data_IF_277028468757
#
_entry.id   IF_277028468757
#
_cell.length_a   1.000
_cell.length_b   1.000
_cell.length_c   1.000
_cell.angle_alpha   90.00
_cell.angle_beta   90.00
_cell.angle_gamma   90.00
#
_symmetry.space_group_name_H-M   'P 1'
#
loop_
_entity.id
_entity.type
_entity.pdbx_description
1 polymer ?
#
# COMPACT_ATOMS: atom_id res chain seq x y z
N UNK A 1 8.67 -7.11 33.15
CA UNK A 1 9.87 -8.31 33.47
C UNK A 1 11.22 -7.66 32.55
N UNK A 2 10.95 -8.18 31.07
CA UNK A 2 11.66 -8.20 30.02
C UNK A 2 12.74 -6.57 30.06
N UNK A 3 12.00 -5.75 30.61
CA UNK A 3 12.50 -4.06 30.29
C UNK A 3 13.65 -3.81 31.30
N UNK A 4 12.86 -4.37 32.77
CA UNK A 4 13.55 -4.01 33.89
C UNK A 4 14.70 -5.03 34.08
N UNK A 5 14.67 -6.08 33.30
CA UNK A 5 16.17 -6.90 32.90
C UNK A 5 17.29 -6.00 32.27
N UNK A 6 16.74 -5.77 31.11
CA UNK A 6 17.34 -5.06 30.21
C UNK A 6 18.10 -4.65 31.02
N UNK A 7 17.50 -3.48 31.19
CA UNK A 7 17.70 -2.19 32.22
C UNK A 7 19.02 -2.40 32.69
N UNK A 8 18.88 -3.48 33.79
CA UNK A 8 20.30 -3.69 34.68
C UNK A 8 21.32 -3.99 33.57
N UNK A 9 21.18 -5.13 32.69
CA UNK A 9 22.25 -5.71 32.07
C UNK A 9 22.68 -4.65 31.50
N UNK A 10 22.32 -3.52 30.45
CA UNK A 10 22.72 -2.28 29.81
C UNK A 10 23.38 -1.41 31.05
N UNK A 11 22.63 -1.14 32.57
CA UNK A 11 23.37 -0.25 33.72
C UNK A 11 24.84 -1.01 33.68
N UNK A 12 24.95 -2.19 33.86
CA UNK A 12 25.90 -3.40 34.07
C UNK A 12 26.92 -2.78 32.95
N UNK A 13 26.98 -3.19 32.01
CA UNK A 13 27.87 -2.67 30.68
C UNK A 13 28.25 -1.21 31.05
N UNK A 14 27.48 0.08 31.39
CA UNK A 14 28.10 1.27 31.95
C UNK A 14 28.83 1.10 32.48
N UNK A 15 28.82 0.69 33.82
CA UNK A 15 30.01 0.47 34.97
C UNK A 15 30.66 -0.26 34.62
N UNK A 16 30.58 -1.41 34.23
CA UNK A 16 31.64 -2.44 33.64
C UNK A 16 32.84 -1.48 32.49
N UNK A 17 32.30 -0.45 31.74
CA UNK A 17 33.16 -0.19 30.76
C UNK A 17 33.62 1.42 31.43
N UNK A 18 33.11 1.46 32.90
CA UNK A 18 33.86 2.71 33.57
C UNK A 18 34.96 1.99 34.20
N UNK A 19 34.59 1.13 34.61
CA UNK A 19 35.60 0.16 35.47
C UNK A 19 36.93 -0.23 34.94
N UNK A 20 36.65 -0.85 33.44
CA UNK A 20 37.57 -1.52 32.39
C UNK A 20 38.90 0.23 32.20
N UNK A 21 37.73 1.34 31.72
CA UNK A 21 38.98 2.42 31.61
C UNK A 21 39.56 2.81 32.54
N UNK A 22 39.79 2.49 33.94
CA UNK A 22 40.58 2.57 35.20
C UNK A 22 41.53 1.85 35.42
N UNK A 23 40.76 0.51 35.09
CA UNK A 23 41.91 -0.52 35.46
C UNK A 23 42.51 -1.23 33.98
N UNK A 24 42.68 -0.53 32.82
CA UNK A 24 43.60 -0.71 31.77
C UNK A 24 44.90 -0.06 32.55
N UNK A 25 45.53 0.37 33.41
CA UNK A 25 46.89 1.07 34.08
C UNK A 25 47.21 -0.16 34.74
N UNK A 26 46.40 -1.55 35.03
CA UNK A 26 47.26 -3.11 35.57
C UNK A 26 46.75 -3.46 34.84
N UNK A 27 48.20 -4.31 33.93
CA UNK A 27 48.31 -5.57 33.28
C UNK A 27 48.31 -6.68 33.65
N UNK A 28 46.79 -7.33 34.08
CA UNK A 28 46.44 -8.80 34.79
C UNK A 28 45.85 -9.61 32.98
N UNK A 29 46.53 -10.78 33.48
CA UNK A 29 45.91 -11.53 31.99
C UNK A 29 44.40 -11.66 31.93
N UNK A 30 43.60 -11.56 33.58
CA UNK A 30 41.83 -11.73 33.52
C UNK A 30 41.43 -10.12 32.78
N UNK A 31 41.99 -9.23 33.01
CA UNK A 31 41.42 -7.52 32.90
C UNK A 31 41.49 -7.94 31.37
N UNK A 32 42.79 -8.44 30.68
CA UNK A 32 42.62 -8.34 29.15
C UNK A 32 41.57 -9.04 28.46
N UNK A 33 41.43 -10.47 29.01
CA UNK A 33 40.60 -10.90 28.76
C UNK A 33 38.79 -10.39 28.41
N UNK A 34 38.77 -9.51 29.81
CA UNK A 34 37.38 -8.93 29.83
C UNK A 34 37.22 -7.76 28.57
N UNK A 35 38.45 -7.46 28.37
CA UNK A 35 38.64 -5.79 27.61
C UNK A 35 38.61 -6.64 25.99
N UNK A 36 39.30 -7.35 25.89
CA UNK A 36 38.61 -8.52 24.20
C UNK A 36 36.92 -8.84 23.95
N UNK A 37 36.49 -9.25 24.63
CA UNK A 37 35.17 -9.14 24.68
C UNK A 37 34.16 -8.57 24.97
N UNK A 38 34.51 -7.20 25.56
CA UNK A 38 33.47 -6.34 26.10
C UNK A 38 33.18 -5.71 24.90
N UNK A 39 34.11 -5.35 23.99
CA UNK A 39 33.10 -4.36 22.61
C UNK A 39 32.00 -5.70 22.49
N UNK A 40 31.79 -7.09 21.96
CA UNK A 40 30.56 -7.76 21.78
C UNK A 40 29.59 -7.91 22.79
N UNK A 41 29.85 -7.78 23.90
CA UNK A 41 29.26 -7.38 25.41
C UNK A 41 27.90 -5.68 25.14
N UNK A 42 28.94 -5.22 25.20
CA UNK A 42 28.75 -3.55 24.13
C UNK A 42 27.39 -3.94 23.12
N UNK A 43 27.85 -4.60 22.05
CA UNK A 43 26.75 -4.25 20.87
C UNK A 43 25.43 -5.60 21.49
N UNK A 44 25.78 -6.37 21.97
CA UNK A 44 24.82 -6.80 22.12
C UNK A 44 23.64 -5.97 23.25
N UNK A 45 23.82 -5.60 24.27
CA UNK A 45 22.88 -4.82 24.98
C UNK A 45 22.75 -3.60 24.19
N UNK A 46 23.53 -2.57 23.76
CA UNK A 46 23.06 -1.85 23.04
C UNK A 46 21.63 -1.97 21.73
N UNK A 47 22.29 -3.29 21.29
CA UNK A 47 21.38 -3.63 20.43
C UNK A 47 19.80 -4.22 20.25
N UNK A 48 19.89 -4.81 22.04
CA UNK A 48 18.82 -5.43 22.37
C UNK A 48 17.53 -4.14 22.60
N UNK A 49 18.19 -2.90 22.68
CA UNK A 49 17.41 -1.71 22.83
C UNK A 49 17.06 -0.37 21.20
N UNK A 50 18.38 -0.65 20.58
CA UNK A 50 18.26 -0.12 19.89
C UNK A 50 17.21 -1.40 18.45
N UNK A 51 17.26 -1.82 18.12
CA UNK A 51 16.80 -2.75 17.34
C UNK A 51 15.22 -2.91 17.17
N UNK A 52 14.56 -2.71 18.28
CA UNK A 52 13.19 -2.76 19.03
C UNK A 52 12.95 -1.01 18.70
N UNK A 53 13.70 -0.09 19.39
CA UNK A 53 13.38 1.32 19.30
C UNK A 53 13.49 1.84 17.71
N UNK A 54 14.23 1.45 16.93
CA UNK A 54 14.13 1.56 15.53
C UNK A 54 12.68 1.36 14.76
N UNK A 55 12.66 0.24 15.00
CA UNK A 55 11.49 -0.69 14.73
C UNK A 55 9.99 -0.06 14.72
N UNK A 56 10.10 0.42 16.32
CA UNK A 56 9.13 0.88 16.71
C UNK A 56 8.77 2.54 15.90
N UNK A 57 9.84 3.29 15.88
CA UNK A 57 10.13 4.26 14.98
C UNK A 57 9.05 3.95 13.44
N UNK A 58 10.03 3.26 12.58
CA UNK A 58 9.45 3.50 11.69
C UNK A 58 8.14 2.60 11.43
N UNK A 59 7.79 1.26 12.57
CA UNK A 59 6.25 1.40 12.47
C UNK A 59 5.22 2.49 12.61
N UNK A 60 5.49 3.27 13.95
CA UNK A 60 4.63 4.51 13.79
C UNK A 60 4.21 5.29 12.77
N UNK A 61 5.75 6.01 12.03
CA UNK A 61 5.52 6.33 10.96
C UNK A 61 4.91 5.38 9.63
N UNK A 62 4.52 4.56 9.44
CA UNK A 62 4.13 3.47 8.82
C UNK A 62 2.39 3.78 9.29
N UNK A 63 2.59 3.41 10.13
CA UNK A 63 0.95 3.57 10.79
C UNK A 63 -0.28 4.80 10.18
N UNK A 64 0.85 6.09 11.01
CA UNK A 64 0.06 7.09 10.38
C UNK A 64 -0.09 7.42 9.18
N UNK A 65 0.63 6.97 8.18
CA UNK A 65 0.18 7.08 6.91
C UNK A 65 -0.88 6.17 6.47
N UNK A 66 -1.02 5.45 6.67
CA UNK A 66 -2.33 4.27 6.83
C UNK A 66 -3.23 4.55 7.51
N UNK A 67 -3.15 5.37 8.48
CA UNK A 67 -4.50 6.38 8.80
C UNK A 67 -4.95 7.01 8.25
N UNK A 68 -3.63 7.88 8.14
CA UNK A 68 -4.42 9.37 6.76
C UNK A 68 -5.12 8.78 5.49
N UNK A 69 -4.39 7.46 5.07
CA UNK A 69 -5.34 6.99 3.90
C UNK A 69 -6.68 6.77 4.09
N UNK A 70 -6.64 5.64 5.42
CA UNK A 70 -7.81 4.97 5.81
C UNK A 70 -8.73 5.96 5.91
N UNK A 71 -8.68 7.54 7.10
CA UNK A 71 -9.48 8.53 6.90
C UNK A 71 -10.22 9.32 5.69
N UNK A 72 -9.48 9.11 4.11
CA UNK A 72 -9.87 9.72 3.53
C UNK A 72 -10.42 8.55 2.67
N UNK A 73 -10.44 7.45 2.84
CA UNK A 73 -11.24 6.51 2.30
C UNK A 73 -12.61 6.38 3.26
N UNK A 74 -12.64 6.78 4.59
CA UNK A 74 -13.85 6.41 5.40
C UNK A 74 -14.26 7.91 4.97
N UNK A 75 -13.96 8.82 4.81
CA UNK A 75 -15.00 10.18 4.35
C UNK A 75 -15.37 9.50 3.13
N UNK A 76 -14.43 9.58 1.95
CA UNK A 76 -15.74 9.11 0.91
C UNK A 76 -16.71 7.66 0.92
N UNK A 77 -16.63 7.11 1.82
CA UNK A 77 -17.19 5.62 2.71
C UNK A 77 -18.59 6.71 2.66
N UNK A 78 -18.01 7.46 3.66
CA UNK A 78 -19.85 8.03 4.20
C UNK A 78 -20.42 9.03 3.77
N UNK A 79 -19.83 10.39 2.53
CA UNK A 79 -20.42 10.43 1.55
C UNK A 79 -21.10 9.66 0.43
N UNK A 80 -20.77 8.67 0.18
CA UNK A 80 -21.39 7.28 -1.02
C UNK A 80 -22.66 7.00 -0.04
N UNK A 81 -22.90 6.79 1.33
CA UNK A 81 -23.94 6.52 1.98
C UNK A 81 -25.14 7.56 1.75
N UNK A 82 -24.69 9.02 1.72
CA UNK A 82 -26.15 9.76 1.94
C UNK A 82 -24.93 11.10 0.56
N UNK A 83 -25.29 10.30 -0.53
CA UNK A 83 -24.58 11.01 -1.82
C UNK A 83 -26.12 12.30 -1.82
N UNK A 84 -24.80 14.01 -2.19
CA UNK A 84 -25.47 14.74 -2.82
C UNK A 84 -26.25 14.58 -4.13
N UNK A 85 -26.96 15.11 -4.75
CA UNK A 85 -27.45 15.04 -5.90
C UNK A 85 -26.77 14.94 -7.58
N UNK A 86 -26.05 15.85 -7.33
CA UNK A 86 -24.83 15.73 -8.45
C UNK A 86 -24.00 14.48 -8.64
N UNK A 87 -23.28 14.21 -7.47
CA UNK A 87 -23.06 12.76 -6.97
C UNK A 87 -23.84 11.51 -6.78
N UNK A 88 -25.09 12.02 -6.92
CA UNK A 88 -25.87 10.17 -7.31
C UNK A 88 -26.18 10.44 -8.74
N UNK A 89 -26.20 11.40 -9.50
CA UNK A 89 -26.51 11.43 -11.06
C UNK A 89 -24.99 10.76 -11.60
N UNK A 90 -23.99 11.12 -11.07
CA UNK A 90 -22.71 10.64 -11.78
C UNK A 90 -22.55 9.53 -11.64
N UNK A 91 -23.33 8.81 -10.43
CA UNK A 91 -22.96 7.41 -10.08
C UNK A 91 -24.16 6.92 -10.76
N UNK A 92 -25.34 7.03 -11.41
CA UNK A 92 -25.91 6.44 -12.01
C UNK A 92 -25.79 6.32 -13.50
N UNK A 93 -25.24 7.83 -14.13
CA UNK A 93 -24.71 7.58 -15.27
C UNK A 93 -23.69 6.80 -15.34
N UNK A 94 -22.67 6.88 -14.25
CA UNK A 94 -21.67 5.32 -14.30
C UNK A 94 -22.00 4.13 -14.17
N UNK A 95 -23.34 3.95 -14.00
CA UNK A 95 -23.68 2.67 -13.65
C UNK A 95 -24.25 2.18 -15.52
N UNK A 96 -24.68 3.24 -15.61
CA UNK A 96 -25.60 3.00 -16.79
C UNK A 96 -24.85 2.90 -18.04
N UNK A 97 -23.80 3.06 -17.89
CA UNK A 97 -22.38 3.10 -18.84
C UNK A 97 -21.54 2.02 -18.48
N UNK A 98 -21.34 1.38 -17.25
CA UNK A 98 -20.42 0.51 -17.16
C UNK A 98 -21.50 -0.78 -17.68
N UNK A 99 -22.78 -0.51 -17.46
CA UNK A 99 -23.78 -2.05 -18.70
C UNK A 99 -23.07 -1.50 -19.77
N UNK A 100 -22.15 -2.72 -20.23
CA UNK A 100 -21.91 -2.81 -21.51
C UNK A 100 -22.98 -3.30 -22.26
N UNK A 101 -23.13 -2.43 -23.38
CA UNK A 101 -24.11 -2.75 -24.29
C UNK A 101 -22.76 -3.64 -25.44
N UNK A 102 -22.88 -4.78 -25.33
CA UNK A 102 -22.62 -5.48 -26.49
C UNK A 102 -23.41 -5.19 -27.29
N UNK A 103 -22.82 -5.06 -28.65
CA UNK A 103 -23.21 -4.57 -29.87
C UNK A 103 -22.62 -5.85 -30.43
N UNK A 104 -23.36 -6.68 -30.46
CA UNK A 104 -23.04 -8.07 -31.46
C UNK A 104 -22.56 -7.67 -33.35
N UNK A 105 -21.27 -8.36 -34.10
CA UNK A 105 -21.44 -8.17 -35.29
C UNK A 105 -22.55 -7.93 -36.06
N UNK A 106 -23.89 -8.74 -35.58
CA UNK A 106 -24.82 -8.68 -36.27
C UNK A 106 -25.95 -7.16 -36.18
N UNK A 107 -25.27 -6.45 -35.66
CA UNK A 107 -25.76 -5.16 -35.01
C UNK A 107 -24.93 -3.99 -35.28
N UNK A 108 -23.81 -3.95 -36.11
CA UNK A 108 -22.50 -3.15 -36.30
C UNK A 108 -22.72 -2.74 -37.70
N UNK A 109 -23.29 -1.62 -38.28
CA UNK A 109 -23.02 -1.49 -39.46
C UNK A 109 -21.62 -0.82 -40.05
N UNK A 110 -21.01 0.07 -38.96
CA UNK A 110 -20.12 0.92 -39.19
C UNK A 110 -18.89 0.45 -38.23
N UNK A 111 -17.53 0.01 -38.44
CA UNK A 111 -16.63 -0.24 -37.50
C UNK A 111 -15.17 0.17 -37.97
N UNK A 112 -14.40 0.04 -37.28
CA UNK A 112 -12.62 0.63 -37.74
C UNK A 112 -12.09 -0.36 -37.85
N UNK A 113 -12.66 -1.53 -37.92
CA UNK A 113 -11.56 -2.93 -38.19
C UNK A 113 -11.88 -2.84 -39.76
N UNK A 114 -13.41 -2.87 -40.24
CA UNK A 114 -13.38 -3.09 -41.83
C UNK A 114 -13.53 -1.68 -43.04
N UNK A 115 -12.98 -1.94 -43.71
CA UNK A 115 -12.91 -0.81 -45.19
C UNK A 115 -14.51 -0.22 -45.22
N UNK A 116 -14.11 1.14 -45.70
CA UNK A 116 -15.00 2.34 -45.37
C UNK A 116 -15.77 1.76 -46.74
N UNK A 117 -15.37 1.54 -48.16
CA UNK A 117 -16.09 0.69 -49.14
C UNK A 117 -16.85 -0.45 -48.92
N UNK A 118 -16.51 -1.47 -48.19
CA UNK A 118 -18.01 -2.49 -47.61
C UNK A 118 -18.55 -2.13 -46.89
N UNK A 119 -18.59 -1.51 -45.51
CA UNK A 119 -19.12 -0.78 -44.93
C UNK A 119 -20.86 0.41 -45.00
N UNK A 120 -20.00 0.96 -46.50
CA UNK A 120 -21.30 1.64 -47.63
C UNK A 120 -22.11 0.31 -48.27
N UNK A 121 -22.20 -0.77 -48.65
CA UNK A 121 -22.63 -1.39 -49.20
C UNK A 121 -23.51 -2.18 -48.23
N UNK A 122 -22.73 -2.52 -46.77
CA UNK A 122 -23.22 -2.99 -45.63
C UNK A 122 -24.86 -2.28 -45.35
N UNK A 123 -24.54 -1.07 -45.09
CA UNK A 123 -25.21 0.18 -44.57
C UNK A 123 -26.47 0.23 -46.08
N UNK A 124 -26.71 0.16 -47.28
CA UNK A 124 -27.46 0.62 -48.42
C UNK A 124 -28.87 -0.90 -48.26
N UNK A 125 -27.73 -2.34 -48.15
CA UNK A 125 -28.62 -3.76 -47.89
C UNK A 125 -29.45 -3.61 -46.68
N UNK A 126 -28.91 -2.97 -44.99
CA UNK A 126 -29.61 -2.95 -44.38
C UNK A 126 -30.64 -2.04 -43.92
N UNK A 127 -30.37 -0.91 -44.31
CA UNK A 127 -31.59 0.56 -45.38
C UNK A 127 -32.90 -0.56 -46.14
N UNK A 128 -32.56 -1.07 -47.03
CA UNK A 128 -33.30 -1.63 -47.44
C UNK A 128 -34.12 -3.01 -46.73
N UNK A 129 -33.50 -3.78 -46.57
CA UNK A 129 -34.27 -4.52 -45.30
C UNK A 129 -34.79 -3.75 -44.12
N UNK A 130 -34.89 -2.94 -43.39
CA UNK A 130 -35.52 -1.58 -42.66
C UNK A 130 -36.83 -1.45 -42.79
N UNK A 131 -36.87 -1.23 -44.62
CA UNK A 131 -37.91 -0.40 -45.59
C UNK A 131 -38.96 -1.56 -45.56
N UNK A 132 -38.22 -3.06 -45.93
CA UNK A 132 -39.09 -3.68 -46.15
C UNK A 132 -40.21 -4.65 -44.56
N UNK A 133 -39.28 -4.53 -43.54
CA UNK A 133 -40.10 -4.73 -42.28
C UNK A 133 -41.23 -3.75 -42.04
N UNK A 134 -40.71 -2.64 -42.00
CA UNK A 134 -42.09 -1.50 -41.86
C UNK A 134 -42.94 -1.64 -42.94
N UNK A 135 -42.89 -2.53 -44.13
CA UNK A 135 -44.10 -2.68 -45.09
C UNK A 135 -44.83 -3.45 -44.58
N UNK A 136 -44.45 -4.69 -43.58
CA UNK A 136 -45.37 -5.94 -43.26
C UNK A 136 -45.49 -5.86 -42.21
N UNK A 137 -45.37 -5.11 -41.73
CA UNK A 137 -46.57 -4.40 -40.28
C UNK A 137 -47.13 -3.51 -40.72
#
# INVERSE_FOLDING_TARGET
MVVGLGGVNLFGVIVLGAMLKDAAVTNSGFINFVTLIFPLLQIYASSFFAIPLLRWFITLKRNAEIEKRNKAREQFAQALELPDLSLRRKLLSARDMAQRTVIGQDRVVYSTDRDLTEQDFEAQDWDRRFWELEKSD
#
